data_IF_176213189100
#
_entry.id   IF_176213189100
#
_cell.length_a   1.000
_cell.length_b   1.000
_cell.length_c   1.000
_cell.angle_alpha   90.00
_cell.angle_beta   90.00
_cell.angle_gamma   90.00
#
_symmetry.space_group_name_H-M   'P 1'
#
loop_
_entity.id
_entity.type
_entity.pdbx_description
1 polymer ?
#
# COMPACT_ATOMS: atom_id res chain seq x y z
N UNK A 1 -51.64 -7.82 -57.74
CA UNK A 1 -51.02 -8.97 -56.70
C UNK A 1 -49.37 -8.76 -56.95
N UNK A 2 -48.94 -8.74 -56.15
CA UNK A 2 -47.57 -9.17 -55.26
C UNK A 2 -46.19 -8.41 -56.20
N UNK A 3 -45.62 -7.80 -55.27
CA UNK A 3 -44.27 -7.94 -55.15
C UNK A 3 -43.76 -7.72 -53.96
N UNK A 4 -42.29 -8.28 -53.54
CA UNK A 4 -41.18 -8.41 -52.35
C UNK A 4 -41.31 -9.77 -51.93
N UNK A 5 -40.26 -10.59 -53.19
CA UNK A 5 -39.45 -11.22 -52.83
C UNK A 5 -38.24 -10.19 -51.75
N UNK A 6 -38.35 -11.16 -50.57
CA UNK A 6 -37.16 -11.05 -49.52
C UNK A 6 -36.19 -12.58 -49.64
N UNK A 7 -35.09 -11.87 -49.91
CA UNK A 7 -34.05 -13.51 -50.73
C UNK A 7 -33.63 -13.90 -49.35
N UNK A 8 -34.05 -15.78 -49.61
CA UNK A 8 -32.99 -16.65 -48.93
C UNK A 8 -32.06 -16.75 -49.20
N UNK A 9 -31.50 -17.63 -48.68
CA UNK A 9 -30.27 -18.25 -48.51
C UNK A 9 -28.29 -17.55 -49.24
N UNK A 10 -27.81 -17.65 -48.31
CA UNK A 10 -26.49 -17.68 -48.12
C UNK A 10 -26.03 -18.31 -47.13
N UNK A 11 -25.35 -20.21 -47.42
CA UNK A 11 -24.50 -20.62 -46.82
C UNK A 11 -24.47 -20.81 -45.97
N UNK A 12 -24.62 -21.54 -45.02
CA UNK A 12 -24.16 -22.82 -44.24
C UNK A 12 -23.31 -23.42 -44.95
N UNK A 13 -21.97 -23.74 -44.48
CA UNK A 13 -21.23 -24.73 -44.00
C UNK A 13 -20.08 -24.75 -43.85
N UNK A 14 -19.20 -25.58 -42.73
CA UNK A 14 -17.96 -25.58 -42.32
C UNK A 14 -17.08 -24.98 -41.47
N UNK A 15 -16.07 -25.03 -40.42
CA UNK A 15 -16.28 -26.51 -39.89
C UNK A 15 -15.01 -26.28 -38.31
N UNK A 16 -15.65 -26.83 -37.19
CA UNK A 16 -13.84 -27.07 -36.88
C UNK A 16 -12.75 -26.20 -36.45
N UNK A 17 -12.63 -25.66 -35.45
CA UNK A 17 -11.06 -25.60 -35.00
C UNK A 17 -11.14 -24.80 -33.41
N UNK A 18 -10.96 -25.99 -32.26
CA UNK A 18 -10.03 -25.36 -31.64
C UNK A 18 -10.36 -25.00 -30.27
N UNK A 19 -10.68 -25.07 -28.69
CA UNK A 19 -10.72 -24.52 -27.74
C UNK A 19 -9.31 -24.39 -27.28
N UNK A 20 -8.92 -23.22 -27.25
CA UNK A 20 -7.60 -23.10 -26.33
C UNK A 20 -7.81 -21.94 -25.58
N UNK A 21 -8.43 -22.44 -24.02
CA UNK A 21 -8.32 -21.67 -23.00
C UNK A 21 -7.14 -21.18 -22.44
N UNK A 22 -6.50 -19.99 -22.66
CA UNK A 22 -5.42 -19.68 -22.44
C UNK A 22 -6.13 -18.41 -20.84
N UNK A 23 -5.25 -18.88 -19.68
CA UNK A 23 -5.89 -18.02 -18.75
C UNK A 23 -4.66 -16.57 -18.34
N UNK A 24 -4.76 -15.79 -19.76
CA UNK A 24 -4.26 -14.37 -19.70
C UNK A 24 -5.61 -13.29 -18.52
N UNK A 25 -5.21 -13.54 -17.58
CA UNK A 25 -5.47 -12.14 -16.78
C UNK A 25 -5.45 -10.85 -17.22
N UNK A 26 -6.75 -10.86 -17.79
CA UNK A 26 -7.00 -9.26 -18.33
C UNK A 26 -6.70 -8.31 -17.19
N UNK A 27 -5.54 -7.93 -17.25
CA UNK A 27 -5.85 -6.61 -16.43
C UNK A 27 -6.69 -5.81 -17.18
N UNK A 28 -7.41 -5.50 -16.32
CA UNK A 28 -8.83 -4.38 -16.90
C UNK A 28 -8.63 -3.35 -16.06
N UNK A 29 -7.50 -2.58 -17.17
CA UNK A 29 -7.05 -0.89 -16.81
C UNK A 29 -8.28 -0.48 -17.01
N UNK A 30 -9.12 -0.78 -15.76
CA UNK A 30 -10.54 0.52 -15.85
C UNK A 30 -10.10 1.85 -15.58
N UNK A 31 -9.73 2.42 -17.20
CA UNK A 31 -10.39 3.85 -17.22
C UNK A 31 -10.79 4.72 -15.49
N UNK A 32 -10.11 5.21 -14.53
CA UNK A 32 -10.45 5.75 -13.55
C UNK A 32 -11.87 7.08 -13.88
N UNK A 33 -12.85 6.75 -14.32
CA UNK A 33 -13.66 7.83 -14.36
C UNK A 33 -13.19 8.60 -12.59
N UNK A 34 -12.66 9.55 -12.71
CA UNK A 34 -12.36 11.08 -11.74
C UNK A 34 -13.31 10.10 -10.72
N UNK A 35 -12.85 9.68 -9.75
CA UNK A 35 -13.18 9.56 -8.61
C UNK A 35 -13.33 10.60 -7.69
N UNK A 36 -14.59 10.85 -7.50
CA UNK A 36 -14.74 12.32 -7.31
C UNK A 36 -14.91 12.55 -5.60
N UNK A 37 -14.18 11.65 -4.80
CA UNK A 37 -13.81 11.95 -2.96
C UNK A 37 -13.33 13.00 -2.61
N UNK A 38 -14.17 14.07 -2.06
CA UNK A 38 -13.99 15.23 -1.50
C UNK A 38 -13.51 15.01 0.24
N UNK A 39 -12.72 15.56 0.41
CA UNK A 39 -12.33 15.53 1.81
C UNK A 39 -12.62 16.94 2.26
N UNK A 40 -13.90 16.93 3.03
CA UNK A 40 -14.88 18.39 4.15
C UNK A 40 -14.23 17.99 5.38
N UNK A 41 -13.95 19.36 6.10
CA UNK A 41 -13.26 19.92 7.29
C UNK A 41 -14.16 20.78 7.54
N UNK A 42 -15.11 20.17 8.84
CA UNK A 42 -15.94 21.36 9.54
C UNK A 42 -15.64 22.23 10.44
N UNK A 43 -15.39 23.56 10.74
CA UNK A 43 -14.85 24.33 11.67
C UNK A 43 -13.66 23.66 11.71
N UNK A 44 -12.62 23.26 11.48
CA UNK A 44 -11.06 23.17 11.49
C UNK A 44 -10.39 24.30 12.55
N UNK A 45 -9.64 24.09 13.56
CA UNK A 45 -9.43 24.92 14.30
C UNK A 45 -8.04 25.52 14.34
N UNK A 46 -7.15 24.35 13.74
CA UNK A 46 -5.90 24.43 13.72
C UNK A 46 -5.15 24.35 12.33
N UNK A 47 -4.61 25.34 11.89
CA UNK A 47 -4.07 25.60 10.52
C UNK A 47 -3.02 23.98 10.06
N UNK A 48 -2.39 23.51 11.35
CA UNK A 48 -1.46 23.02 11.20
C UNK A 48 -2.14 21.20 10.91
N UNK A 49 -3.41 21.07 11.54
CA UNK A 49 -4.34 20.05 10.99
C UNK A 49 -4.68 19.90 10.09
N UNK A 50 -4.96 20.93 9.12
CA UNK A 50 -5.29 21.73 7.97
C UNK A 50 -3.82 21.26 6.50
N UNK A 51 -2.83 21.51 7.07
CA UNK A 51 -1.77 21.44 6.44
C UNK A 51 -1.22 19.42 6.56
N UNK A 52 -1.66 19.07 7.98
CA UNK A 52 -1.40 17.44 7.55
C UNK A 52 -2.37 17.00 6.82
N UNK A 53 -3.45 16.99 6.91
CA UNK A 53 -4.26 16.62 5.88
C UNK A 53 -4.43 16.70 4.57
N UNK A 54 -3.75 18.44 4.31
CA UNK A 54 -3.02 18.60 2.70
C UNK A 54 -2.35 17.54 1.81
N UNK A 55 -1.40 17.77 2.86
CA UNK A 55 -0.24 16.36 2.90
C UNK A 55 -0.94 14.98 3.03
N UNK A 56 -1.88 14.44 3.62
CA UNK A 56 -2.26 13.38 3.49
C UNK A 56 -3.07 12.53 2.14
N UNK A 57 -3.65 14.09 1.77
CA UNK A 57 -4.72 13.78 0.46
C UNK A 57 -3.49 13.69 -0.95
N UNK A 58 -2.59 14.13 -0.90
CA UNK A 58 -1.44 14.20 -1.86
C UNK A 58 -0.70 12.73 -1.92
N UNK A 59 -0.31 12.17 -0.56
CA UNK A 59 -0.09 10.77 0.01
C UNK A 59 -0.79 9.80 -0.81
N UNK A 60 -2.17 9.95 -0.71
CA UNK A 60 -3.35 9.23 -1.24
C UNK A 60 -3.74 9.65 -2.62
N UNK A 61 -3.44 10.23 -3.38
CA UNK A 61 -3.59 10.30 -4.46
C UNK A 61 -4.76 11.34 -4.98
N UNK A 62 -5.57 11.60 -3.61
CA UNK A 62 -6.52 12.48 -3.47
C UNK A 62 -6.30 13.91 -3.73
N UNK A 63 -6.62 14.95 -4.20
CA UNK A 63 -6.67 17.03 -4.34
C UNK A 63 -7.55 17.75 -4.32
N UNK A 64 -8.88 17.11 -3.62
CA UNK A 64 -9.96 17.81 -3.41
C UNK A 64 -10.06 17.97 -2.09
N UNK A 65 -10.10 19.45 -1.30
CA UNK A 65 -10.53 19.71 0.08
C UNK A 65 -11.10 20.76 0.04
N UNK A 66 -12.68 20.74 0.94
CA UNK A 66 -13.59 21.35 1.29
C UNK A 66 -13.04 21.85 3.16
N UNK A 67 -13.24 23.43 3.04
CA UNK A 67 -12.96 23.43 4.10
C UNK A 67 -14.42 24.44 4.80
N UNK A 68 -15.19 23.98 5.74
CA UNK A 68 -16.45 24.83 6.04
C UNK A 68 -15.84 25.67 7.18
N UNK A 69 -16.26 27.16 7.02
CA UNK A 69 -16.14 28.23 8.37
C UNK A 69 -14.78 27.53 8.93
N UNK A 70 -13.27 27.84 8.61
CA UNK A 70 -12.31 27.49 9.40
C UNK A 70 -11.62 28.45 10.55
N UNK A 71 -11.66 28.21 11.13
CA UNK A 71 -10.78 29.21 12.10
C UNK A 71 -9.58 30.15 11.45
N UNK A 72 -9.12 29.13 11.30
CA UNK A 72 -7.98 29.65 10.68
C UNK A 72 -7.37 29.06 9.27
N UNK A 73 -7.00 30.02 8.09
CA UNK A 73 -6.41 29.44 7.12
C UNK A 73 -5.89 30.43 6.22
N UNK A 74 -4.16 30.07 6.00
CA UNK A 74 -3.36 30.82 5.24
C UNK A 74 -2.63 29.50 4.25
N UNK A 75 -2.61 29.99 2.96
CA UNK A 75 -2.18 28.94 2.37
C UNK A 75 -0.36 28.81 1.94
N UNK A 76 -0.27 30.19 2.40
CA UNK A 76 1.17 29.70 2.29
C UNK A 76 1.61 29.75 3.53
N UNK A 77 0.96 29.45 4.86
CA UNK A 77 1.29 29.11 6.13
C UNK A 77 1.37 27.51 5.91
N UNK A 78 0.19 27.13 5.31
CA UNK A 78 0.07 25.49 5.05
C UNK A 78 1.02 24.86 4.29
N UNK A 79 1.30 25.49 2.76
CA UNK A 79 2.30 25.53 2.33
C UNK A 79 3.80 25.34 2.65
N UNK A 80 3.96 26.00 3.78
CA UNK A 80 5.25 26.36 4.82
C UNK A 80 5.59 24.82 5.86
N UNK A 81 4.64 24.01 6.09
CA UNK A 81 4.26 23.16 6.89
C UNK A 81 4.07 21.60 5.64
N UNK A 82 3.48 22.08 4.63
CA UNK A 82 2.85 20.83 3.72
C UNK A 82 3.76 21.01 2.42
N UNK A 83 5.30 20.89 2.36
CA UNK A 83 5.88 21.15 1.22
C UNK A 83 5.13 20.30 0.43
N UNK A 84 5.55 21.12 -1.40
CA UNK A 84 5.29 20.39 -2.44
C UNK A 84 3.95 19.86 -2.36
N UNK A 85 3.04 20.74 -2.14
CA UNK A 85 1.46 20.36 -1.97
C UNK A 85 0.32 21.51 -2.83
N UNK A 86 1.22 22.15 -3.63
CA UNK A 86 0.64 23.55 -4.35
C UNK A 86 -0.12 22.70 -5.52
N UNK A 87 -0.18 21.43 -6.27
CA UNK A 87 -1.69 21.06 -6.54
C UNK A 87 -2.26 21.07 -5.99
N UNK A 88 -2.67 20.47 -4.60
CA UNK A 88 -4.01 20.13 -3.78
C UNK A 88 -4.46 21.83 -2.92
N UNK A 89 -3.46 22.66 -2.84
CA UNK A 89 -3.85 23.64 -2.48
C UNK A 89 -4.55 24.82 -3.49
N UNK A 90 -4.40 24.14 -4.48
CA UNK A 90 -4.95 25.17 -5.93
C UNK A 90 -6.70 24.62 -5.88
N UNK A 91 -7.08 23.91 -5.23
CA UNK A 91 -7.88 23.13 -5.74
C UNK A 91 -8.92 22.53 -3.88
N UNK A 92 -8.04 23.78 -2.77
CA UNK A 92 -8.93 23.79 -1.74
C UNK A 92 -10.43 24.95 -1.62
N UNK A 93 -11.52 24.77 -2.11
CA UNK A 93 -12.67 25.53 -2.04
C UNK A 93 -12.44 26.05 -0.42
N UNK A 94 -13.69 26.98 -0.02
CA UNK A 94 -13.75 27.65 1.38
C UNK A 94 -15.49 27.64 0.82
N UNK A 95 -16.04 27.47 2.36
CA UNK A 95 -17.49 27.07 2.44
C UNK A 95 -17.58 28.16 3.36
N UNK A 96 -18.73 28.95 3.21
CA UNK A 96 -19.60 29.60 4.97
C UNK A 96 -20.46 28.60 5.49
N UNK A 97 -20.82 27.63 5.17
CA UNK A 97 -22.22 26.96 5.32
C UNK A 97 -21.38 25.53 5.06
N UNK A 98 -21.91 24.53 6.07
CA UNK A 98 -21.79 23.18 5.53
C UNK A 98 -22.83 22.45 4.48
N UNK A 99 -24.27 23.19 4.35
CA UNK A 99 -25.57 22.46 3.41
C UNK A 99 -24.53 22.94 1.96
N UNK A 100 -23.74 24.16 1.67
CA UNK A 100 -22.81 24.66 0.20
C UNK A 100 -22.18 23.35 0.08
N UNK A 101 -20.96 22.95 1.13
CA UNK A 101 -20.06 22.11 0.49
C UNK A 101 -20.33 20.69 0.74
N UNK A 102 -21.34 20.51 0.43
CA UNK A 102 -22.03 19.16 0.63
C UNK A 102 -22.76 18.95 -0.47
N UNK A 103 -23.68 20.19 -1.46
CA UNK A 103 -25.18 20.09 -2.22
C UNK A 103 -24.70 19.62 -3.91
N UNK A 104 -23.45 19.16 -4.28
CA UNK A 104 -23.15 18.29 -4.96
C UNK A 104 -23.02 16.81 -4.90
N UNK A 105 -23.28 16.72 -3.63
CA UNK A 105 -22.56 14.99 -3.34
C UNK A 105 -23.47 14.40 -3.28
N UNK A 106 -23.29 13.22 -4.12
CA UNK A 106 -24.00 12.07 -3.91
C UNK A 106 -24.02 11.14 -2.81
N UNK A 107 -23.36 11.32 -1.44
CA UNK A 107 -23.31 10.40 -0.93
C UNK A 107 -22.18 11.32 0.05
N UNK A 108 -22.39 11.16 1.19
CA UNK A 108 -22.01 11.78 2.81
C UNK A 108 -21.75 11.17 4.17
N UNK A 109 -20.27 10.78 4.05
CA UNK A 109 -20.00 10.02 5.37
C UNK A 109 -19.28 10.87 6.24
N UNK A 110 -19.85 10.80 7.58
CA UNK A 110 -19.37 11.68 8.57
C UNK A 110 -18.67 10.84 9.62
N UNK A 111 -17.41 11.50 10.24
CA UNK A 111 -16.70 10.26 11.36
C UNK A 111 -16.77 10.63 12.57
N UNK A 112 -16.81 10.13 13.30
CA UNK A 112 -17.28 10.42 15.13
C UNK A 112 -16.66 9.12 15.64
N UNK A 113 -15.81 9.66 16.66
CA UNK A 113 -15.44 8.77 18.13
C UNK A 113 -16.54 8.39 18.85
N UNK A 114 -17.68 8.82 19.44
CA UNK A 114 -18.52 8.75 20.00
C UNK A 114 -19.92 7.88 19.53
N UNK A 115 -19.91 7.01 20.18
CA UNK A 115 -21.13 6.97 20.37
C UNK A 115 -22.49 7.51 20.85
N UNK A 116 -23.51 7.83 19.93
CA UNK A 116 -24.61 8.48 19.88
C UNK A 116 -25.82 7.80 20.68
N UNK A 117 -26.14 8.29 21.30
CA UNK A 117 -28.13 7.54 21.65
C UNK A 117 -29.16 7.63 20.13
N UNK A 118 -28.70 8.29 19.22
CA UNK A 118 -29.70 8.22 18.55
C UNK A 118 -29.02 7.33 17.41
N UNK A 119 -29.62 6.31 16.58
CA UNK A 119 -29.80 5.14 15.76
C UNK A 119 -29.24 5.73 14.45
N UNK A 120 -28.23 5.35 14.04
CA UNK A 120 -26.71 5.89 12.98
C UNK A 120 -26.90 4.88 12.49
N UNK A 121 -26.67 4.86 11.21
CA UNK A 121 -26.46 3.96 9.82
C UNK A 121 -24.52 4.08 9.76
N UNK A 122 -24.75 3.21 11.10
CA UNK A 122 -23.03 3.23 11.62
C UNK A 122 -21.83 2.11 10.89
N UNK A 123 -20.79 2.26 10.57
CA UNK A 123 -19.97 1.48 9.74
C UNK A 123 -18.35 1.91 10.30
N UNK A 124 -17.99 0.23 9.79
CA UNK A 124 -16.67 0.73 10.46
C UNK A 124 -15.58 0.95 8.82
N UNK A 125 -14.28 2.14 8.99
CA UNK A 125 -13.67 2.54 7.81
C UNK A 125 -13.25 1.38 6.42
N UNK A 126 -13.22 0.09 6.67
CA UNK A 126 -12.82 -0.78 5.96
C UNK A 126 -14.40 -0.99 5.29
N UNK A 127 -15.38 -1.23 5.44
CA UNK A 127 -16.62 -1.58 5.09
C UNK A 127 -17.01 -0.13 4.23
N UNK A 128 -16.95 1.10 4.91
CA UNK A 128 -17.30 2.00 4.48
C UNK A 128 -16.86 2.35 2.93
N UNK A 129 -15.22 2.51 3.37
CA UNK A 129 -13.90 2.43 1.93
C UNK A 129 -14.65 1.76 0.63
N UNK A 130 -15.17 0.29 0.67
CA UNK A 130 -15.52 -0.37 -0.01
C UNK A 130 -17.29 0.58 -0.70
N UNK A 131 -17.79 1.15 0.06
CA UNK A 131 -19.51 1.36 -0.26
C UNK A 131 -19.09 2.80 -0.89
N UNK A 132 -17.99 3.83 -0.20
CA UNK A 132 -17.10 5.23 -1.08
C UNK A 132 -17.23 4.85 -2.38
N UNK A 133 -16.20 3.73 -2.80
CA UNK A 133 -15.68 3.82 -3.80
C UNK A 133 -16.71 3.38 -4.55
N UNK A 134 -17.58 2.41 -4.44
CA UNK A 134 -19.00 2.56 -5.32
C UNK A 134 -20.06 3.50 -5.88
N UNK A 135 -20.10 4.19 -4.52
CA UNK A 135 -20.74 5.73 -4.21
C UNK A 135 -20.03 6.60 -5.00
N UNK A 136 -18.50 6.30 -5.69
CA UNK A 136 -17.77 7.53 -6.07
C UNK A 136 -18.03 7.23 -7.71
N UNK A 137 -18.37 6.42 -8.13
CA UNK A 137 -18.28 6.06 -9.70
C UNK A 137 -20.00 6.16 -10.22
N UNK A 138 -20.72 7.04 -9.13
CA UNK A 138 -22.38 7.58 -9.68
C UNK A 138 -22.37 8.75 -9.22
N UNK A 139 -21.51 9.64 -8.88
CA UNK A 139 -20.77 11.05 -8.43
C UNK A 139 -20.01 11.63 -7.33
N UNK A 140 -20.00 12.69 -6.72
CA UNK A 140 -19.17 13.24 -5.54
C UNK A 140 -19.52 12.82 -4.21
N UNK A 141 -18.19 12.52 -3.81
CA UNK A 141 -18.75 11.50 -2.12
C UNK A 141 -17.83 12.07 -1.30
N UNK A 142 -18.69 13.07 -0.40
CA UNK A 142 -18.28 14.31 0.66
C UNK A 142 -17.71 13.13 2.11
N UNK A 143 -16.44 12.44 2.54
CA UNK A 143 -15.87 12.78 3.66
C UNK A 143 -15.80 13.58 4.77
N UNK A 144 -16.70 13.68 6.26
CA UNK A 144 -16.77 14.90 6.46
C UNK A 144 -16.37 14.56 8.02
N UNK A 145 -14.95 15.23 8.17
CA UNK A 145 -14.68 15.62 9.72
C UNK A 145 -15.24 16.49 10.41
N UNK A 146 -15.54 16.76 11.46
CA UNK A 146 -15.90 17.86 12.29
C UNK A 146 -14.41 18.12 12.97
N UNK A 147 -14.82 19.31 14.16
CA UNK A 147 -14.12 19.79 14.78
C UNK A 147 -12.76 18.88 15.84
N UNK A 148 -12.14 19.62 16.07
CA UNK A 148 -11.12 18.40 16.64
C UNK A 148 -11.64 18.39 18.67
N UNK A 149 -12.11 19.66 18.39
CA UNK A 149 -12.42 19.46 20.60
C UNK A 149 -13.48 18.90 20.37
N UNK A 150 -14.94 19.13 19.55
CA UNK A 150 -15.85 18.56 19.69
C UNK A 150 -16.26 17.37 18.51
N UNK A 151 -16.02 17.25 17.49
CA UNK A 151 -16.41 16.41 16.50
C UNK A 151 -17.53 16.96 16.10
N UNK A 152 -18.36 16.56 15.09
CA UNK A 152 -19.55 16.72 14.25
C UNK A 152 -20.60 17.05 15.34
N UNK A 153 -21.40 17.95 14.67
CA UNK A 153 -22.79 18.49 15.36
C UNK A 153 -23.72 17.12 14.96
N UNK A 154 -25.04 17.41 15.80
CA UNK A 154 -25.70 16.25 15.80
C UNK A 154 -26.71 16.94 14.34
N UNK A 155 -26.38 18.14 13.64
CA UNK A 155 -26.43 18.37 12.86
C UNK A 155 -26.70 18.14 11.34
N UNK A 156 -24.83 18.21 11.62
CA UNK A 156 -24.06 17.43 10.51
C UNK A 156 -24.00 15.80 10.07
N UNK A 157 -24.26 15.41 11.56
CA UNK A 157 -24.72 13.91 11.33
C UNK A 157 -25.84 13.55 10.66
N UNK A 158 -26.89 14.58 10.97
CA UNK A 158 -28.41 14.33 10.19
C UNK A 158 -28.19 14.13 9.29
N UNK A 159 -27.33 14.97 8.13
CA UNK A 159 -26.92 15.38 6.95
C UNK A 159 -26.17 14.12 6.39
N UNK A 160 -25.43 13.17 7.00
CA UNK A 160 -24.80 12.08 6.80
C UNK A 160 -25.50 10.60 6.22
N UNK A 161 -25.20 10.12 5.34
CA UNK A 161 -25.79 9.10 4.71
C UNK A 161 -25.30 7.59 5.65
N UNK A 162 -24.17 7.41 5.73
CA UNK A 162 -23.38 7.13 6.50
C UNK A 162 -22.28 7.45 7.68
N UNK A 163 -22.13 7.23 8.94
CA UNK A 163 -21.47 7.28 9.59
C UNK A 163 -20.16 6.40 10.47
N UNK A 164 -19.04 6.31 10.32
CA UNK A 164 -18.03 5.69 10.30
C UNK A 164 -17.39 6.30 12.06
N UNK A 165 -17.17 5.12 12.60
CA UNK A 165 -15.82 5.06 13.95
C UNK A 165 -15.39 4.07 13.55
N UNK A 166 -14.28 5.12 13.87
CA UNK A 166 -12.76 4.18 13.70
C UNK A 166 -12.97 3.38 15.47
N UNK A 167 -12.14 2.52 15.31
CA UNK A 167 -12.15 1.28 16.62
C UNK A 167 -10.99 2.15 17.13
N UNK A 168 -10.93 2.14 18.13
CA UNK A 168 -10.10 3.09 18.96
C UNK A 168 -9.81 2.62 20.82
N UNK A 169 -8.73 2.97 21.99
CA UNK A 169 -9.24 2.83 22.83
C UNK A 169 -10.54 3.42 23.45
N UNK A 170 -11.45 2.26 24.30
CA UNK A 170 -12.52 3.20 24.94
C UNK A 170 -12.01 3.73 26.03
N UNK A 171 -10.93 4.05 26.59
CA UNK A 171 -10.69 4.92 27.44
C UNK A 171 -9.74 6.01 26.88
N UNK A 172 -9.58 6.64 25.34
CA UNK A 172 -8.97 7.60 25.02
C UNK A 172 -9.44 7.03 23.10
N UNK A 173 -10.57 7.46 23.22
CA UNK A 173 -11.27 7.39 21.69
C UNK A 173 -10.97 8.50 20.31
N UNK A 174 -10.84 9.42 21.09
CA UNK A 174 -10.24 10.58 19.99
C UNK A 174 -9.64 10.54 19.88
N UNK A 175 -9.41 10.50 18.49
CA UNK A 175 -8.07 11.03 17.00
C UNK A 175 -7.81 11.74 17.02
N UNK A 176 -6.36 12.63 16.56
CA UNK A 176 -6.41 13.87 15.85
C UNK A 176 -7.03 13.96 14.47
N UNK A 177 -7.59 15.16 14.13
CA UNK A 177 -8.84 15.44 12.70
C UNK A 177 -7.90 14.97 11.87
N UNK A 178 -6.32 15.10 11.74
CA UNK A 178 -5.47 14.43 10.43
C UNK A 178 -5.15 13.36 10.06
N UNK A 179 -5.07 12.85 11.79
CA UNK A 179 -4.88 11.43 12.02
C UNK A 179 -6.07 10.08 11.52
N UNK A 180 -7.30 10.82 12.06
CA UNK A 180 -8.61 10.04 11.36
C UNK A 180 -8.51 10.27 10.08
N UNK A 181 -8.23 11.46 9.33
CA UNK A 181 -8.43 11.42 7.68
C UNK A 181 -7.54 10.63 6.83
N UNK A 182 -6.00 10.56 7.56
CA UNK A 182 -4.94 9.38 7.07
C UNK A 182 -5.73 8.00 7.26
N UNK A 183 -6.06 7.36 8.01
CA UNK A 183 -6.80 6.02 8.25
C UNK A 183 -7.75 6.34 7.55
N UNK A 184 -9.16 6.64 7.20
CA UNK A 184 -9.49 6.70 6.19
C UNK A 184 -9.09 6.59 4.90
N UNK A 185 -7.83 7.20 4.15
CA UNK A 185 -7.29 7.62 2.87
C UNK A 185 -6.71 6.50 2.60
N UNK A 186 -6.28 5.49 4.12
CA UNK A 186 -5.57 4.44 3.78
C UNK A 186 -6.18 3.13 3.53
N UNK A 187 -7.31 2.96 4.11
CA UNK A 187 -8.46 2.03 3.89
C UNK A 187 -8.90 2.42 2.54
N UNK A 188 -9.30 3.30 2.46
CA UNK A 188 -9.77 3.65 0.74
C UNK A 188 -8.26 2.90 -0.28
N UNK A 189 -7.43 3.46 0.09
CA UNK A 189 -5.94 2.95 -0.52
C UNK A 189 -6.14 1.38 -0.72
N UNK A 190 -6.21 0.65 0.27
CA UNK A 190 -6.73 -0.96 0.60
C UNK A 190 -8.29 -1.37 -0.26
N UNK A 191 -8.96 -0.53 -0.44
CA UNK A 191 -10.47 -0.68 -0.89
C UNK A 191 -9.84 -0.79 -2.48
N UNK A 192 -8.67 0.01 -3.15
CA UNK A 192 -8.57 0.49 -4.49
C UNK A 192 -7.38 -0.75 -5.03
N UNK A 193 -6.95 -1.80 -4.05
CA UNK A 193 -6.00 -2.57 -4.47
C UNK A 193 -4.63 -1.72 -4.30
N UNK A 194 -4.27 -0.38 -3.92
CA UNK A 194 -2.54 -0.27 -3.39
C UNK A 194 -1.69 -1.26 -3.15
N UNK A 195 -2.35 -1.84 -2.24
CA UNK A 195 -1.63 -2.80 -1.87
C UNK A 195 -1.10 -4.41 -2.79
N UNK A 196 -2.04 -4.25 -3.77
CA UNK A 196 -1.22 -5.20 -4.58
C UNK A 196 0.09 -4.44 -5.21
N UNK A 197 0.22 -3.22 -4.88
CA UNK A 197 1.71 -2.60 -6.07
C UNK A 197 2.72 -3.83 -5.60
N UNK A 198 3.08 -4.43 -6.69
CA UNK A 198 4.86 -4.73 -6.60
C UNK A 198 5.70 -3.73 -5.97
N UNK A 199 6.53 -4.87 -5.06
CA UNK A 199 7.59 -3.89 -4.74
C UNK A 199 8.39 -3.77 -5.89
N UNK A 200 9.61 -2.59 -5.96
CA UNK A 200 9.93 -2.41 -6.99
C UNK A 200 11.38 -4.19 -6.47
N UNK A 201 11.20 -4.85 -7.80
CA UNK A 201 12.49 -5.74 -7.58
C UNK A 201 14.00 -5.08 -8.06
N UNK A 202 14.79 -6.16 -7.25
CA UNK A 202 16.11 -5.58 -6.92
C UNK A 202 16.62 -5.83 -8.37
N UNK A 203 17.56 -4.77 -8.58
CA UNK A 203 18.15 -4.42 -9.95
C UNK A 203 19.39 -5.84 -10.44
N UNK A 204 19.18 -6.68 -9.74
CA UNK A 204 20.14 -7.79 -9.87
C UNK A 204 19.97 -9.06 -9.04
N UNK A 205 18.84 -9.20 -9.71
CA UNK A 205 18.06 -10.64 -9.41
C UNK A 205 18.86 -11.89 -10.23
N UNK A 206 19.57 -12.86 -9.66
CA UNK A 206 20.32 -14.35 -10.67
C UNK A 206 19.26 -14.81 -10.60
N UNK A 207 19.43 -16.08 -12.09
CA UNK A 207 17.93 -17.20 -11.18
C UNK A 207 18.70 -17.94 -10.07
N UNK A 208 17.38 -18.56 -9.36
CA UNK A 208 17.56 -19.60 -8.21
C UNK A 208 19.33 -20.49 -7.74
N UNK A 209 19.83 -20.59 -7.31
CA UNK A 209 21.27 -21.38 -7.38
C UNK A 209 20.76 -22.68 -7.70
N UNK A 210 21.43 -23.68 -8.44
CA UNK A 210 21.44 -24.89 -8.38
C UNK A 210 21.70 -25.49 -7.71
N UNK A 211 21.57 -27.04 -7.59
CA UNK A 211 21.78 -27.89 -7.08
C UNK A 211 23.77 -27.55 -6.87
N UNK A 212 24.32 -28.21 -8.11
CA UNK A 212 25.57 -27.80 -7.99
C UNK A 212 26.45 -26.68 -7.53
N UNK A 213 25.54 -25.56 -7.75
CA UNK A 213 26.36 -24.60 -7.02
C UNK A 213 26.15 -24.82 -5.40
N UNK A 214 25.20 -25.31 -5.00
CA UNK A 214 24.89 -25.20 -3.78
C UNK A 214 25.78 -26.38 -2.44
N UNK A 215 26.07 -27.67 -3.70
CA UNK A 215 27.04 -28.54 -3.15
C UNK A 215 28.30 -27.98 -3.36
N UNK A 216 28.94 -27.44 -4.08
CA UNK A 216 30.05 -26.32 -4.30
C UNK A 216 30.77 -25.55 -3.55
N UNK A 217 28.96 -24.65 -3.19
CA UNK A 217 29.13 -24.34 -1.62
C UNK A 217 29.43 -24.62 -0.27
N UNK A 218 28.60 -25.55 0.10
CA UNK A 218 29.19 -26.97 0.64
C UNK A 218 30.98 -27.21 1.36
N UNK A 219 31.37 -27.54 -0.37
CA UNK A 219 32.76 -27.88 -0.21
C UNK A 219 33.21 -26.99 0.27
N UNK A 220 33.08 -25.78 -0.73
CA UNK A 220 34.51 -24.72 -0.61
C UNK A 220 34.26 -24.09 1.38
N UNK A 221 33.00 -24.09 1.59
CA UNK A 221 32.39 -23.71 2.94
C UNK A 221 33.22 -25.01 4.20
N UNK A 222 33.41 -26.27 3.83
CA UNK A 222 33.92 -27.16 4.79
C UNK A 222 35.82 -27.08 4.27
N UNK A 223 35.95 -26.76 3.17
CA UNK A 223 37.21 -26.99 3.11
C UNK A 223 37.85 -25.16 3.99
N UNK A 224 37.11 -24.09 3.61
CA UNK A 224 37.43 -23.14 4.46
C UNK A 224 37.55 -23.47 5.97
N UNK A 225 36.58 -23.92 6.38
CA UNK A 225 36.32 -24.50 7.91
C UNK A 225 37.28 -25.25 8.84
N UNK A 226 37.74 -26.41 7.93
CA UNK A 226 38.95 -26.86 7.70
C UNK A 226 40.21 -26.47 8.67
N UNK A 227 40.57 -25.40 7.26
CA UNK A 227 41.56 -24.52 6.71
C UNK A 227 41.98 -23.81 8.60
N UNK A 228 40.45 -23.21 9.25
CA UNK A 228 40.84 -22.54 9.78
C UNK A 228 40.47 -23.01 11.41
N UNK A 229 40.60 -24.69 11.25
CA UNK A 229 40.90 -25.38 12.63
C UNK A 229 39.42 -25.67 13.15
N UNK A 230 38.41 -25.27 12.74
CA UNK A 230 37.54 -25.01 13.24
C UNK A 230 36.97 -26.68 14.08
N UNK A 231 37.14 -27.26 13.34
CA UNK A 231 36.67 -29.10 13.70
C UNK A 231 37.37 -29.70 14.48
N UNK A 232 38.64 -28.80 15.16
CA UNK A 232 39.57 -29.38 16.04
C UNK A 232 38.85 -29.73 17.15
N UNK A 233 37.75 -29.83 17.58
CA UNK A 233 36.50 -30.23 18.94
C UNK A 233 35.35 -30.59 18.38
N UNK A 234 35.03 -30.60 17.00
CA UNK A 234 33.69 -30.48 16.49
C UNK A 234 33.86 -31.90 15.30
N UNK A 235 32.55 -32.89 15.50
CA UNK A 235 32.67 -33.66 14.25
C UNK A 235 32.48 -32.71 13.25
N UNK A 236 32.71 -33.34 11.54
CA UNK A 236 32.80 -32.37 10.62
C UNK A 236 31.09 -32.54 9.54
N UNK A 237 30.73 -33.69 9.73
CA UNK A 237 29.20 -33.94 9.60
C UNK A 237 28.14 -33.59 10.16
N UNK A 238 28.12 -33.35 11.54
CA UNK A 238 27.40 -32.53 12.55
C UNK A 238 27.12 -30.98 12.04
N UNK A 239 27.95 -30.76 11.61
CA UNK A 239 28.41 -28.96 11.54
C UNK A 239 27.72 -28.87 10.73
N UNK A 240 28.27 -29.68 9.24
CA UNK A 240 28.07 -29.37 8.17
C UNK A 240 26.42 -29.81 7.65
N UNK A 241 26.06 -30.60 8.28
CA UNK A 241 24.64 -30.83 8.47
C UNK A 241 23.77 -29.44 8.97
N UNK A 242 24.32 -28.88 9.90
CA UNK A 242 23.57 -27.75 10.63
C UNK A 242 23.70 -26.69 9.30
N UNK A 243 25.30 -26.34 8.96
CA UNK A 243 25.33 -25.26 7.91
C UNK A 243 24.44 -25.37 6.43
N UNK A 244 23.99 -26.86 6.35
CA UNK A 244 23.36 -26.96 5.08
C UNK A 244 21.85 -26.94 5.33
N UNK A 245 21.43 -27.00 6.66
CA UNK A 245 19.98 -26.37 7.07
C UNK A 245 19.81 -25.02 7.29
N UNK A 246 21.11 -24.30 7.77
CA UNK A 246 20.90 -22.80 7.63
C UNK A 246 20.97 -22.25 6.21
N UNK A 247 21.19 -22.69 5.31
CA UNK A 247 21.84 -21.84 3.74
C UNK A 247 20.05 -22.86 3.19
N UNK A 248 19.71 -23.66 3.63
CA UNK A 248 18.87 -24.42 2.83
C UNK A 248 16.95 -23.47 3.49
N UNK A 249 17.31 -22.56 4.19
CA UNK A 249 16.16 -21.62 4.36
C UNK A 249 16.37 -20.81 3.98
N UNK A 250 17.21 -20.22 3.28
CA UNK A 250 17.36 -19.16 2.58
C UNK A 250 17.35 -19.38 0.62
N UNK A 251 16.41 -18.94 0.04
CA UNK A 251 15.99 -19.72 -1.58
C UNK A 251 17.31 -18.77 -2.32
N UNK A 252 18.69 -19.07 -1.80
CA UNK A 252 19.72 -18.29 -2.55
C UNK A 252 19.90 -18.04 -4.38
N UNK A 253 20.21 -17.18 -5.06
CA UNK A 253 20.29 -16.90 -6.07
C UNK A 253 22.18 -17.44 -6.50
N UNK A 254 22.06 -17.80 -7.79
CA UNK A 254 23.71 -18.27 -8.25
C UNK A 254 24.37 -17.23 -7.90
N UNK A 255 24.28 -15.60 -7.80
CA UNK A 255 25.20 -14.49 -7.37
C UNK A 255 25.60 -14.81 -5.39
N UNK A 256 24.26 -15.15 -4.80
CA UNK A 256 24.66 -15.27 -3.84
C UNK A 256 25.25 -16.35 -3.21
N UNK A 257 24.75 -17.72 -3.99
CA UNK A 257 26.22 -18.79 -3.93
C UNK A 257 27.45 -18.50 -4.38
N UNK A 258 27.62 -17.75 -5.31
CA UNK A 258 29.09 -17.41 -5.84
C UNK A 258 29.35 -16.71 -5.14
N UNK A 259 28.21 -15.91 -4.42
CA UNK A 259 29.42 -14.80 -3.20
C UNK A 259 30.11 -15.70 -1.91
N UNK A 260 28.81 -16.26 -1.82
CA UNK A 260 29.61 -17.33 -0.18
C UNK A 260 30.57 -18.16 -0.66
N UNK A 261 30.37 -18.95 -1.64
CA UNK A 261 31.72 -19.21 -2.30
C UNK A 261 33.46 -18.88 -2.43
N UNK A 262 33.01 -17.28 -2.72
CA UNK A 262 34.18 -16.58 -2.62
C UNK A 262 34.94 -16.36 -1.72
N UNK A 263 33.83 -15.54 -0.71
CA UNK A 263 33.79 -15.98 0.94
C UNK A 263 35.15 -17.03 1.21
N UNK A 264 34.60 -18.48 1.01
CA UNK A 264 35.12 -19.16 1.91
C UNK A 264 36.66 -19.84 0.84
N UNK A 265 36.46 -19.83 -0.17
CA UNK A 265 37.49 -19.80 -1.06
C UNK A 265 38.90 -18.87 -0.37
N UNK A 266 38.57 -17.24 -0.23
CA UNK A 266 39.04 -16.39 0.36
C UNK A 266 39.81 -16.83 1.76
N UNK A 267 38.93 -17.29 2.36
CA UNK A 267 39.75 -18.23 3.61
C UNK A 267 41.00 -19.10 3.66
N UNK A 268 40.54 -20.11 2.33
CA UNK A 268 41.24 -21.03 1.78
C UNK A 268 43.32 -20.43 1.48
N UNK A 269 42.73 -19.90 0.56
CA UNK A 269 44.03 -19.04 0.13
C UNK A 269 44.18 -18.24 0.95
N UNK A 270 44.04 -17.32 2.28
CA UNK A 270 44.44 -16.38 3.23
C UNK A 270 45.67 -17.26 4.08
N UNK A 271 44.78 -18.74 4.63
CA UNK A 271 45.75 -19.55 5.37
C UNK A 271 46.94 -19.86 4.42
N UNK A 272 47.09 -20.33 3.02
CA UNK A 272 47.80 -20.83 2.68
C UNK A 272 49.24 -19.92 2.59
N UNK A 273 48.29 -18.31 2.17
CA UNK A 273 49.45 -17.23 2.37
C UNK A 273 50.38 -17.38 3.80
N UNK A 274 49.22 -17.35 4.74
CA UNK A 274 49.97 -17.71 5.98
C UNK A 274 51.33 -18.50 5.95
N UNK A 275 50.70 -19.84 5.84
CA UNK A 275 51.57 -20.85 5.75
C UNK A 275 52.96 -20.95 4.97
N UNK A 276 53.03 -20.33 3.53
CA UNK A 276 54.06 -20.02 2.83
C UNK A 276 54.84 -19.12 3.78
N UNK A 277 54.40 -17.31 4.50
CA UNK A 277 55.11 -16.85 4.71
C UNK A 277 55.66 -16.72 6.27
N UNK A 278 55.75 -17.85 6.76
CA UNK A 278 56.64 -18.67 8.15
C UNK A 278 56.37 -17.38 8.98
N UNK A 279 55.43 -16.75 9.04
CA UNK A 279 54.94 -15.71 9.95
C UNK A 279 54.04 -16.94 10.91
N UNK A 280 54.84 -17.05 12.29
CA UNK A 280 54.10 -17.87 13.25
C UNK A 280 53.34 -16.53 13.76
N UNK A 281 52.09 -16.70 13.61
CA UNK A 281 51.10 -16.03 14.42
C UNK A 281 51.04 -16.55 15.55
N UNK A 282 51.92 -15.82 16.95
CA UNK A 282 51.84 -16.20 18.13
C UNK A 282 50.29 -15.95 18.73
N UNK A 283 49.73 -16.95 19.15
CA UNK A 283 48.79 -17.55 19.87
C UNK A 283 48.68 -16.98 20.57
#
# INVERSE_FOLDING_TARGET
MRNAECQRECRDANDLALQFRSPHSTLRIRVIGIMSITVVLHEPQDLVNIAHVVRALKNFGLRDLRLVSPREYDSYRVEGIAHQTQDVLARVARFDRMEEALLDCVHVVGFTARGRTAKRNLQRPRDAAREILTRAEAGPVALLFGREDKGLPNEALDRCHRVVTIPTSPAYPSLNLAHAVVLMLYELALARGDDDRPFKTPRREGPPATVDDLERLFADAEAALRVIEFFKTRQVEGVMRTVREVIHRTPLDEREAKLLRAMAIEVVKYGERLARSRLHVDR
#
